data_IF_557341119680
#
_entry.id   IF_557341119680
#
_cell.length_a   1.000
_cell.length_b   1.000
_cell.length_c   1.000
_cell.angle_alpha   90.00
_cell.angle_beta   90.00
_cell.angle_gamma   90.00
#
_symmetry.space_group_name_H-M   'P 1'
#
loop_
_entity.id
_entity.type
_entity.pdbx_description
1 polymer ?
#
# COMPACT_ATOMS: atom_id res chain seq x y z
N UNK A 1 15.59 9.06 8.19
CA UNK A 1 14.84 8.97 9.60
C UNK A 1 15.13 9.98 10.75
N UNK A 2 14.35 11.09 11.72
CA UNK A 2 15.05 11.51 13.00
C UNK A 2 15.41 10.22 13.21
N UNK A 3 16.23 10.66 14.89
CA UNK A 3 16.51 9.88 16.14
C UNK A 3 14.90 10.68 16.84
N UNK A 4 15.21 9.73 18.10
CA UNK A 4 13.47 9.65 19.08
C UNK A 4 13.67 11.23 19.60
N UNK A 5 14.68 12.32 19.81
CA UNK A 5 15.28 13.15 20.25
C UNK A 5 14.61 14.22 18.88
N UNK A 6 14.24 14.11 17.62
CA UNK A 6 14.17 14.61 16.19
C UNK A 6 15.60 15.59 15.66
N UNK A 7 16.49 15.53 16.65
CA UNK A 7 17.66 16.55 16.28
C UNK A 7 18.76 15.73 15.30
N UNK A 8 18.70 14.33 15.03
CA UNK A 8 19.78 13.74 14.62
C UNK A 8 19.06 12.29 12.83
N UNK A 9 19.63 12.82 12.14
CA UNK A 9 19.40 12.34 11.18
C UNK A 9 20.46 10.34 11.01
N UNK A 10 19.18 10.01 10.86
CA UNK A 10 20.04 8.28 11.00
C UNK A 10 19.48 7.79 9.28
N UNK A 11 20.87 7.38 9.40
CA UNK A 11 21.43 6.58 8.22
C UNK A 11 21.77 5.63 8.02
N UNK A 12 22.23 5.01 9.19
CA UNK A 12 22.44 3.43 9.30
C UNK A 12 21.09 2.85 9.43
N UNK A 13 20.99 1.46 8.84
CA UNK A 13 19.96 0.89 8.60
C UNK A 13 19.49 -0.03 9.83
N UNK A 14 20.41 -0.21 10.66
CA UNK A 14 20.88 -0.92 11.98
C UNK A 14 19.84 -0.52 13.01
N UNK A 15 20.13 1.03 13.01
CA UNK A 15 19.74 2.29 14.24
C UNK A 15 18.69 2.37 13.46
N UNK A 16 17.87 2.70 12.44
CA UNK A 16 16.59 2.78 11.27
C UNK A 16 15.33 1.49 12.28
N UNK A 17 15.95 0.57 11.69
CA UNK A 17 15.04 -1.17 12.17
C UNK A 17 15.07 -1.07 13.79
N UNK A 18 16.17 -1.06 14.92
CA UNK A 18 15.69 -0.50 16.28
C UNK A 18 14.60 0.90 16.61
N UNK A 19 14.88 1.98 15.44
CA UNK A 19 14.22 2.70 15.93
C UNK A 19 12.23 2.45 15.14
N UNK A 20 12.11 1.25 14.35
CA UNK A 20 11.01 0.86 14.09
C UNK A 20 10.20 -0.04 14.99
N UNK A 21 11.13 -0.63 15.63
CA UNK A 21 10.72 -2.30 16.35
C UNK A 21 9.93 -1.87 17.42
N UNK A 22 9.81 -0.39 18.11
CA UNK A 22 9.27 0.04 19.76
C UNK A 22 7.49 0.39 18.91
N UNK A 23 7.84 1.24 17.85
CA UNK A 23 6.73 1.58 17.61
C UNK A 23 5.66 0.05 16.94
N UNK A 24 6.37 -0.51 16.00
CA UNK A 24 5.51 -1.76 15.64
C UNK A 24 4.95 -2.68 16.80
N UNK A 25 6.16 -2.89 17.58
CA UNK A 25 5.61 -3.60 18.83
C UNK A 25 4.66 -3.23 19.79
N UNK A 26 4.35 -1.33 19.67
CA UNK A 26 3.15 -1.59 20.51
C UNK A 26 1.87 -1.68 19.56
N UNK A 27 2.05 -1.15 18.22
CA UNK A 27 1.08 -1.63 17.34
C UNK A 27 0.43 -3.03 17.58
N UNK A 28 1.53 -3.87 17.35
CA UNK A 28 0.79 -5.04 17.60
C UNK A 28 0.53 -5.78 18.95
N UNK A 29 1.24 -5.53 19.87
CA UNK A 29 0.80 -5.88 20.93
C UNK A 29 -0.32 -5.09 21.24
N UNK A 30 -1.27 -4.09 20.75
CA UNK A 30 -2.74 -3.64 21.04
C UNK A 30 -3.65 -4.63 20.67
N UNK A 31 -3.90 -5.49 21.69
CA UNK A 31 -4.75 -6.62 22.05
C UNK A 31 -5.97 -5.71 21.88
N UNK A 32 -6.89 -4.64 20.58
CA UNK A 32 -7.96 -4.81 20.28
C UNK A 32 -8.85 -5.49 20.55
N UNK A 33 -9.61 -5.62 22.03
CA UNK A 33 -10.87 -6.42 21.95
C UNK A 33 -12.17 -5.96 21.58
N UNK A 34 -11.95 -6.13 20.48
CA UNK A 34 -13.38 -5.74 19.82
C UNK A 34 -14.34 -7.02 19.96
N UNK A 35 -15.66 -6.27 20.37
CA UNK A 35 -16.89 -7.31 20.98
C UNK A 35 -17.61 -7.68 19.90
N UNK A 36 -18.00 -8.63 19.93
CA UNK A 36 -19.04 -9.40 18.98
C UNK A 36 -20.10 -8.50 18.53
N UNK A 37 -20.44 -7.59 19.32
CA UNK A 37 -21.47 -6.69 19.87
C UNK A 37 -21.44 -5.32 19.13
N UNK A 38 -19.86 -5.00 18.97
CA UNK A 38 -19.79 -3.67 18.34
C UNK A 38 -19.45 -4.40 16.55
N UNK A 39 -19.20 -5.22 16.47
CA UNK A 39 -19.10 -6.11 14.96
C UNK A 39 -20.29 -5.93 14.47
N UNK A 40 -21.83 -6.38 15.37
CA UNK A 40 -22.95 -6.75 15.05
C UNK A 40 -23.49 -5.44 14.89
N UNK A 41 -23.15 -4.38 14.76
CA UNK A 41 -23.08 -2.98 14.76
C UNK A 41 -23.01 -2.29 13.60
N UNK A 42 -22.00 -2.84 13.10
CA UNK A 42 -21.52 -2.13 11.41
C UNK A 42 -22.31 -2.51 10.57
N UNK A 43 -22.37 -1.80 9.91
CA UNK A 43 -23.42 -2.12 8.43
C UNK A 43 -22.82 -3.02 7.36
N UNK A 44 -22.94 -4.31 7.51
CA UNK A 44 -22.85 -5.01 6.52
C UNK A 44 -22.69 -4.71 5.03
N UNK A 45 -22.06 -4.15 4.20
CA UNK A 45 -22.30 -3.76 3.06
C UNK A 45 -21.36 -5.15 2.39
N UNK A 46 -22.49 -5.62 1.34
CA UNK A 46 -22.49 -6.73 0.56
C UNK A 46 -20.76 -7.01 -0.18
N UNK A 47 -20.85 -8.20 -0.07
CA UNK A 47 -19.29 -8.87 -0.13
C UNK A 47 -19.16 -8.57 -1.45
N UNK A 48 -18.11 -7.67 -1.97
CA UNK A 48 -17.62 -7.32 -3.00
C UNK A 48 -16.82 -8.36 -3.67
N UNK A 49 -17.59 -9.28 -4.75
CA UNK A 49 -16.86 -10.25 -5.43
C UNK A 49 -15.97 -9.18 -6.68
N UNK A 50 -16.20 -8.05 -6.98
CA UNK A 50 -14.72 -7.42 -8.17
C UNK A 50 -13.66 -7.79 -7.76
N UNK A 51 -13.32 -7.92 -6.75
CA UNK A 51 -11.70 -7.99 -6.01
C UNK A 51 -11.60 -9.82 -6.70
N UNK A 52 -12.72 -10.42 -6.70
CA UNK A 52 -12.20 -11.91 -7.05
C UNK A 52 -12.34 -12.26 -8.84
N UNK A 53 -12.48 -10.88 -9.58
CA UNK A 53 -12.42 -11.56 -10.76
C UNK A 53 -11.04 -10.33 -11.16
N UNK A 54 -10.70 -11.18 -12.13
CA UNK A 54 -9.06 -10.79 -12.65
C UNK A 54 -9.11 -9.27 -12.92
N UNK A 55 -8.35 -8.55 -13.08
CA UNK A 55 -8.30 -7.17 -13.17
C UNK A 55 -8.30 -7.14 -14.94
N UNK A 56 -9.36 -5.98 -15.53
CA UNK A 56 -9.26 -5.90 -16.78
C UNK A 56 -8.05 -5.14 -17.12
N UNK A 57 -7.94 -5.05 -18.69
CA UNK A 57 -6.73 -4.29 -19.12
C UNK A 57 -7.11 -2.95 -19.06
N UNK A 58 -8.21 -2.62 -19.55
CA UNK A 58 -8.91 -1.06 -19.11
C UNK A 58 -8.81 -0.86 -18.12
N UNK A 59 -9.02 -0.98 -17.04
CA UNK A 59 -8.95 -0.73 -15.20
C UNK A 59 -7.62 -0.28 -15.24
N UNK A 60 -6.66 -2.02 -15.46
CA UNK A 60 -5.64 -1.60 -15.02
C UNK A 60 -4.59 -0.36 -15.98
N UNK A 61 -4.67 -0.07 -17.29
CA UNK A 61 -4.25 1.20 -18.00
C UNK A 61 -5.15 2.52 -17.15
N UNK A 62 -5.89 2.43 -16.32
CA UNK A 62 -6.37 3.45 -15.93
C UNK A 62 -6.03 3.97 -14.39
N UNK A 63 -5.77 2.61 -13.78
CA UNK A 63 -4.84 2.66 -12.54
C UNK A 63 -3.70 3.09 -12.32
N UNK A 64 -2.87 2.76 -13.49
CA UNK A 64 -1.33 3.25 -13.53
C UNK A 64 -1.34 4.39 -14.19
N UNK A 65 -2.50 4.60 -14.96
CA UNK A 65 -2.33 6.10 -15.51
C UNK A 65 -2.38 7.18 -14.20
N UNK A 66 -3.18 7.03 -13.21
CA UNK A 66 -3.44 7.31 -12.06
C UNK A 66 -2.07 7.85 -11.39
N UNK A 67 -1.73 6.21 -10.90
CA UNK A 67 -0.61 6.04 -10.13
C UNK A 67 1.04 7.40 -10.79
N UNK A 68 0.92 7.22 -12.10
CA UNK A 68 2.21 8.25 -12.91
C UNK A 68 1.49 9.38 -12.70
N UNK A 69 0.44 9.96 -12.65
CA UNK A 69 0.06 11.06 -12.85
C UNK A 69 0.44 11.96 -11.26
N UNK A 70 0.94 11.24 -10.40
CA UNK A 70 1.07 11.85 -9.27
C UNK A 70 0.17 12.19 -8.36
N UNK A 71 -1.17 11.84 -9.28
CA UNK A 71 -2.47 12.55 -8.35
C UNK A 71 -2.98 11.10 -7.48
N UNK A 72 -2.20 10.83 -6.42
CA UNK A 72 -2.55 9.63 -5.65
C UNK A 72 -3.90 9.65 -4.94
N UNK A 73 -4.85 8.80 -5.32
CA UNK A 73 -5.98 8.58 -4.11
C UNK A 73 -5.89 8.08 -2.68
N UNK A 74 -5.11 8.69 -1.79
CA UNK A 74 -4.98 8.36 -0.14
C UNK A 74 -3.42 8.27 -0.35
N UNK A 75 -3.05 9.30 0.77
CA UNK A 75 -1.59 9.18 1.63
C UNK A 75 -1.02 7.55 2.08
N UNK A 76 -0.68 7.04 0.47
CA UNK A 76 0.37 6.23 0.76
C UNK A 76 1.62 7.14 0.30
N UNK A 77 2.23 7.14 1.40
CA UNK A 77 3.91 7.68 1.50
C UNK A 77 4.75 6.84 0.56
N UNK A 78 4.39 7.04 -0.60
CA UNK A 78 5.15 6.64 -1.82
C UNK A 78 5.13 7.25 -3.05
N UNK A 79 6.77 8.50 -2.68
CA UNK A 79 6.38 9.23 -3.89
C UNK A 79 6.53 8.84 -5.52
N UNK A 80 5.62 9.98 -6.33
CA UNK A 80 5.12 9.46 -7.31
C UNK A 80 6.84 9.23 -8.08
N UNK A 81 7.76 10.15 -7.58
CA UNK A 81 9.17 10.02 -7.90
C UNK A 81 9.80 8.70 -8.62
N UNK A 82 9.48 7.69 -7.19
CA UNK A 82 10.05 6.02 -7.55
C UNK A 82 8.94 5.49 -8.69
N UNK A 83 8.36 6.25 -9.57
CA UNK A 83 7.26 5.46 -10.66
C UNK A 83 8.30 6.31 -11.98
N UNK A 84 9.09 7.31 -11.71
CA UNK A 84 9.28 8.30 -13.18
C UNK A 84 10.55 7.73 -14.08
N UNK A 85 11.15 6.67 -13.77
CA UNK A 85 12.89 5.79 -14.16
C UNK A 85 11.92 4.63 -14.79
N UNK A 86 11.44 3.55 -14.08
CA UNK A 86 10.94 2.53 -14.33
C UNK A 86 9.74 2.53 -15.03
N UNK A 87 8.46 3.58 -15.10
CA UNK A 87 7.43 3.29 -15.20
C UNK A 87 6.85 2.85 -16.48
N UNK A 88 7.43 2.93 -17.86
CA UNK A 88 7.27 2.35 -18.83
C UNK A 88 7.54 1.09 -18.97
N UNK A 89 8.33 0.68 -18.56
CA UNK A 89 9.09 -0.93 -18.15
C UNK A 89 7.76 -1.44 -17.38
N UNK A 90 7.52 -0.99 -16.02
CA UNK A 90 6.44 -1.66 -15.50
C UNK A 90 5.16 -1.78 -15.83
N UNK A 91 5.17 -0.72 -16.17
CA UNK A 91 3.78 -0.78 -17.76
C UNK A 91 3.66 -1.80 -18.71
N UNK A 92 4.72 -2.33 -19.08
CA UNK A 92 4.72 -3.27 -20.04
C UNK A 92 4.94 -4.69 -19.79
N UNK A 93 5.35 -4.47 -18.37
CA UNK A 93 5.42 -6.10 -17.93
C UNK A 93 4.12 -6.86 -17.03
N UNK A 94 3.49 -5.57 -16.43
CA UNK A 94 2.08 -5.41 -15.83
C UNK A 94 1.26 -6.11 -16.80
N UNK A 95 0.96 -5.20 -18.18
CA UNK A 95 -0.14 -5.41 -18.87
C UNK A 95 0.24 -6.48 -19.41
N UNK A 96 1.56 -6.89 -19.90
CA UNK A 96 2.24 -8.66 -20.16
C UNK A 96 1.66 -9.51 -18.90
N UNK A 97 1.57 -9.62 -17.76
CA UNK A 97 1.18 -10.20 -16.73
C UNK A 97 -0.25 -10.37 -17.25
N UNK A 98 -0.64 -9.69 -17.16
CA UNK A 98 -2.27 -9.91 -16.87
C UNK A 98 -3.11 -10.62 -18.26
N UNK A 99 -2.06 -10.29 -19.23
CA UNK A 99 -3.16 -11.09 -20.62
C UNK A 99 -2.49 -12.18 -20.24
N UNK A 100 -1.34 -13.01 -19.91
CA UNK A 100 -1.30 -14.04 -19.48
C UNK A 100 -2.35 -14.66 -18.58
N UNK A 101 -2.67 -13.58 -17.46
CA UNK A 101 -3.64 -14.48 -16.44
C UNK A 101 -4.80 -15.07 -16.99
N UNK A 102 -4.99 -14.68 -18.31
CA UNK A 102 -6.61 -14.48 -19.34
C UNK A 102 -6.46 -15.68 -20.36
N UNK A 103 -5.25 -16.79 -20.23
CA UNK A 103 -5.31 -18.10 -20.84
C UNK A 103 -6.57 -19.05 -20.05
#
# INVERSE_FOLDING_TARGET
MLSSDGTTLLTEKSKIMKRWANPFRSVLTFSSAISDAVIDRFPQVDTNNVLDLPPCLPETIRAMQQIFSGKAPVSDVIPPEVFKHGGPRLMAEHTTLIQGMRR
#
